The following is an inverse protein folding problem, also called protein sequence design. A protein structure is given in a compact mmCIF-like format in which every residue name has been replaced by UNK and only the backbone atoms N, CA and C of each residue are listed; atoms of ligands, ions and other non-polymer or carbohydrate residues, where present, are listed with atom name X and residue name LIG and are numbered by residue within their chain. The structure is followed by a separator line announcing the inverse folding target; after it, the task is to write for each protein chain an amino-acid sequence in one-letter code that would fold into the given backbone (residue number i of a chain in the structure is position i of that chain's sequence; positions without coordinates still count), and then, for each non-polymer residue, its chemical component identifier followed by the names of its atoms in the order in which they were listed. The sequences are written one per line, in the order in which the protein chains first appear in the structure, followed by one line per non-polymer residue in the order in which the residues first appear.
data_IF_452989113697
#
_entry.id   IF_452989113697
#
_cell.length_a   1.000
_cell.length_b   1.000
_cell.length_c   1.000
_cell.angle_alpha   90.00
_cell.angle_beta   90.00
_cell.angle_gamma   90.00
#
_symmetry.space_group_name_H-M   'P 1'
#
loop_
_entity.id
_entity.type
_entity.pdbx_description
1 polymer ?
#
# COMPACT_ATOMS: atom_id res chain seq x y z
N UNK A 1 0.34 17.41 4.19
CA UNK A 1 -0.13 16.52 3.72
C UNK A 1 0.48 15.42 4.27
N UNK A 2 1.01 15.16 6.19
CA UNK A 2 1.36 13.86 6.20
C UNK A 2 0.19 13.08 6.77
N UNK A 3 -1.10 13.23 7.05
CA UNK A 3 -1.50 12.74 7.95
C UNK A 3 -1.86 10.98 7.85
N UNK A 4 -1.82 10.94 6.22
CA UNK A 4 -2.89 9.87 5.89
C UNK A 4 -1.62 8.55 6.11
N UNK A 5 -0.36 8.89 5.57
CA UNK A 5 0.87 7.57 5.97
C UNK A 5 0.39 7.44 7.50
N UNK A 6 0.58 8.49 8.48
CA UNK A 6 0.78 7.92 9.91
C UNK A 6 -0.57 7.53 10.25
N UNK A 7 -1.77 7.79 10.03
CA UNK A 7 -2.94 6.75 10.05
C UNK A 7 -2.73 5.33 9.72
N UNK A 8 -2.23 5.42 8.55
CA UNK A 8 -2.16 4.20 7.90
C UNK A 8 -1.06 3.21 8.98
N UNK A 9 -0.17 4.01 8.88
CA UNK A 9 0.77 3.05 9.83
C UNK A 9 0.54 2.71 11.27
N UNK A 10 -0.27 3.42 11.83
CA UNK A 10 -0.36 3.51 13.38
C UNK A 10 -1.54 2.51 13.00
N UNK A 11 -2.60 2.07 12.27
CA UNK A 11 -3.56 1.07 11.85
C UNK A 11 -2.56 -0.18 11.64
N UNK A 12 -1.17 -0.13 10.69
CA UNK A 12 -1.09 -1.29 10.63
C UNK A 12 -0.09 -1.95 12.12
N UNK A 13 0.05 -1.47 12.92
CA UNK A 13 0.96 -1.26 13.88
C UNK A 13 -0.10 -2.13 15.45
N UNK A 14 -1.58 -1.34 14.77
CA UNK A 14 -2.59 -2.24 15.62
C UNK A 14 -2.57 -3.56 14.89
N UNK A 15 -2.28 -4.48 13.90
CA UNK A 15 -2.69 -5.11 13.79
C UNK A 15 -3.47 -5.52 12.67
N UNK A 16 -3.88 -4.11 12.04
CA UNK A 16 -4.47 -4.42 11.30
C UNK A 16 -4.49 -4.88 9.64
N UNK A 17 -5.26 -5.14 8.68
CA UNK A 17 -5.01 -5.71 7.15
C UNK A 17 -5.25 -4.40 6.58
N UNK A 18 -4.74 -4.08 5.56
CA UNK A 18 -4.97 -2.91 4.57
C UNK A 18 -4.55 -2.93 3.66
N UNK A 19 -5.48 -2.70 2.55
CA UNK A 19 -5.29 -2.73 1.43
C UNK A 19 -5.51 -1.58 0.52
N UNK A 20 -3.65 -1.14 0.18
CA UNK A 20 -3.84 0.19 -0.63
C UNK A 20 -3.81 0.01 -2.02
N UNK A 21 -4.69 0.96 -2.75
CA UNK A 21 -4.27 1.06 -4.37
C UNK A 21 -4.02 2.29 -4.59
N UNK A 22 -2.89 3.02 -5.08
CA UNK A 22 -2.57 4.04 -5.54
C UNK A 22 -1.43 3.98 -6.81
N UNK A 23 -1.27 4.95 -7.47
CA UNK A 23 -0.06 4.92 -8.50
C UNK A 23 1.06 5.88 -7.91
N UNK A 24 1.08 6.37 -6.82
CA UNK A 24 2.48 7.13 -6.12
C UNK A 24 3.13 5.73 -5.81
N UNK A 25 4.22 5.42 -6.72
CA UNK A 25 5.21 4.38 -6.36
C UNK A 25 5.93 4.75 -4.88
N UNK A 26 6.54 5.81 -4.71
CA UNK A 26 7.35 6.11 -3.09
C UNK A 26 5.99 5.73 -2.29
N UNK A 27 5.10 6.25 -2.34
CA UNK A 27 4.14 5.83 -1.03
C UNK A 27 3.90 4.15 -1.03
N UNK A 28 3.84 3.54 -2.49
CA UNK A 28 3.73 2.33 -2.12
C UNK A 28 4.86 1.17 -1.55
N UNK A 29 5.79 1.69 -2.34
CA UNK A 29 7.75 1.09 -1.52
C UNK A 29 7.31 1.33 0.00
N UNK A 30 7.28 2.57 0.49
CA UNK A 30 7.25 2.94 1.78
C UNK A 30 6.30 1.96 2.80
N UNK A 31 5.11 2.42 2.36
CA UNK A 31 3.86 1.81 3.05
C UNK A 31 3.59 0.36 3.59
N UNK A 32 3.63 -0.17 1.77
CA UNK A 32 3.12 -1.57 1.81
C UNK A 32 4.22 -2.92 2.08
N UNK A 33 4.14 -3.86 2.39
CA UNK A 33 4.75 -4.85 2.77
C UNK A 33 4.57 -6.05 1.76
N UNK A 34 3.29 -5.98 0.63
CA UNK A 34 3.22 -6.59 -0.56
C UNK A 34 2.89 -5.65 -1.40
N UNK A 35 3.04 -6.00 -2.97
CA UNK A 35 3.06 -4.94 -3.61
C UNK A 35 2.52 -5.77 -4.98
N UNK A 36 1.25 -5.71 -5.43
CA UNK A 36 0.80 -6.43 -6.75
C UNK A 36 0.21 -5.15 -7.79
N UNK A 37 0.79 -5.31 -9.00
CA UNK A 37 0.43 -4.71 -10.22
C UNK A 37 -0.53 -5.34 -10.96
N UNK A 38 -1.47 -3.90 -11.41
CA UNK A 38 -3.02 -4.54 -11.75
C UNK A 38 -3.06 -4.08 -13.23
N UNK A 39 -2.90 -4.52 -14.50
CA UNK A 39 -3.10 -4.45 -15.71
C UNK A 39 -4.03 -5.13 -16.45
N UNK A 40 -5.12 -4.95 -17.20
CA UNK A 40 -5.89 -5.53 -18.01
C UNK A 40 -6.86 -6.34 -16.97
N UNK A 41 -7.09 -5.99 -15.42
CA UNK A 41 -8.04 -6.45 -14.76
C UNK A 41 -7.46 -8.34 -14.68
N UNK A 42 -5.77 -8.31 -14.75
CA UNK A 42 -4.97 -8.86 -13.74
C UNK A 42 -4.47 -8.44 -13.13
N UNK A 43 -3.98 -9.13 -11.66
CA UNK A 43 -3.27 -8.65 -10.79
C UNK A 43 -2.10 -9.66 -10.69
N UNK A 44 -0.74 -9.02 -10.75
CA UNK A 44 0.36 -9.74 -10.60
C UNK A 44 1.26 -9.34 -9.79
N UNK A 45 2.60 -10.55 -9.24
CA UNK A 45 3.05 -9.89 -8.19
C UNK A 45 4.51 -8.97 -8.68
N UNK A 46 4.55 -7.87 -8.02
CA UNK A 46 5.73 -6.85 -7.99
C UNK A 46 6.88 -7.36 -7.95
N UNK A 47 8.09 -7.87 -8.91
CA UNK A 47 9.43 -8.37 -8.46
C UNK A 47 10.20 -7.40 -7.72
#
# INVERSE_FOLDING_TARGET
MEDVKKILQNLKNEGKSIILASHNKEDIEVLCDEVYEMDHGKLTVSE
#
